data_IF_952520729038
#
_entry.id   IF_952520729038
#
_cell.length_a   1.000
_cell.length_b   1.000
_cell.length_c   1.000
_cell.angle_alpha   90.00
_cell.angle_beta   90.00
_cell.angle_gamma   90.00
#
_symmetry.space_group_name_H-M   'P 1'
#
loop_
_entity.id
_entity.type
_entity.pdbx_description
1 polymer ?
#
# COMPACT_ATOMS: atom_id res chain seq x y z
N UNK A 1 17.36 -7.58 -7.71
CA UNK A 1 16.82 -7.15 -8.89
C UNK A 1 15.58 -6.33 -9.20
N UNK A 2 14.74 -7.35 -8.85
CA UNK A 2 13.01 -6.79 -8.47
C UNK A 2 12.99 -5.85 -7.50
N UNK A 3 13.24 -5.23 -6.46
CA UNK A 3 13.05 -4.60 -5.72
C UNK A 3 13.75 -3.23 -6.10
N UNK A 4 14.80 -3.39 -6.88
CA UNK A 4 15.41 -1.78 -7.83
C UNK A 4 14.23 -1.49 -8.49
N UNK A 5 13.59 -2.51 -9.32
CA UNK A 5 12.32 -2.28 -10.12
C UNK A 5 11.16 -1.04 -9.85
N UNK A 6 11.35 -1.92 -8.48
CA UNK A 6 9.87 -1.26 -7.55
C UNK A 6 10.22 0.05 -7.27
N UNK A 7 11.21 0.28 -6.61
CA UNK A 7 11.91 1.39 -6.18
C UNK A 7 12.07 2.33 -6.98
N UNK A 8 12.36 2.24 -8.41
CA UNK A 8 12.32 2.98 -9.66
C UNK A 8 10.96 3.46 -10.45
N UNK A 9 10.10 2.90 -10.02
CA UNK A 9 8.59 2.83 -10.28
C UNK A 9 8.00 3.54 -9.63
N UNK A 10 8.48 3.67 -7.92
CA UNK A 10 8.18 4.30 -7.47
C UNK A 10 8.57 5.78 -7.17
N UNK A 11 9.97 6.01 -7.32
CA UNK A 11 10.39 7.39 -8.38
C UNK A 11 9.45 7.82 -9.26
N UNK A 12 9.19 7.10 -10.31
CA UNK A 12 8.58 7.62 -11.37
C UNK A 12 7.52 8.53 -10.95
N UNK A 13 6.35 7.36 -10.25
CA UNK A 13 4.92 8.03 -9.95
C UNK A 13 5.11 8.58 -9.07
N UNK A 14 5.59 9.01 -7.76
CA UNK A 14 5.31 9.57 -7.05
C UNK A 14 6.54 10.95 -7.37
N UNK A 15 7.55 11.06 -8.19
CA UNK A 15 8.08 12.04 -8.55
C UNK A 15 7.11 12.78 -9.82
N UNK A 16 6.18 12.22 -10.48
CA UNK A 16 5.25 12.91 -11.07
C UNK A 16 4.22 13.71 -10.53
N UNK A 17 3.88 12.91 -9.52
CA UNK A 17 2.55 13.67 -8.51
C UNK A 17 3.00 14.62 -7.77
N UNK A 18 4.69 14.91 -7.23
CA UNK A 18 4.43 16.11 -7.15
C UNK A 18 5.20 17.10 -8.11
N UNK A 19 6.06 16.42 -9.38
CA UNK A 19 5.33 17.57 -10.39
C UNK A 19 4.14 18.16 -10.88
N UNK A 20 2.90 17.11 -10.36
CA UNK A 20 1.72 17.71 -11.08
C UNK A 20 1.16 18.78 -9.48
N UNK A 21 1.65 18.51 -8.06
CA UNK A 21 1.37 19.54 -6.82
C UNK A 21 1.80 20.45 -6.74
N UNK A 22 3.21 20.32 -7.93
CA UNK A 22 3.90 22.10 -7.86
C UNK A 22 3.19 23.18 -8.98
N UNK A 23 2.21 22.46 -9.66
CA UNK A 23 1.69 23.09 -10.91
C UNK A 23 0.57 23.75 -10.18
N UNK A 24 -0.26 22.99 -9.76
CA UNK A 24 -1.61 22.68 -9.22
C UNK A 24 -2.17 23.55 -8.17
N UNK A 25 -3.14 24.86 -9.02
CA UNK A 25 -3.31 25.64 -7.33
C UNK A 25 -3.80 24.92 -6.47
N UNK A 26 -3.07 25.54 -4.85
CA UNK A 26 -3.15 25.32 -3.43
C UNK A 26 -4.71 25.43 -3.22
N UNK A 27 -5.50 24.07 -2.79
CA UNK A 27 -6.59 24.93 -2.57
C UNK A 27 -6.97 23.78 -1.44
N UNK A 28 -6.89 24.80 0.00
CA UNK A 28 -7.42 24.09 1.17
C UNK A 28 -9.23 23.55 1.58
N UNK A 29 -9.19 22.53 2.07
CA UNK A 29 -8.17 21.64 2.47
C UNK A 29 -7.84 20.55 1.85
N UNK A 30 -8.72 20.85 0.02
CA UNK A 30 -8.11 19.41 -1.09
C UNK A 30 -6.84 19.43 -1.33
N UNK A 31 -6.04 19.94 -1.13
CA UNK A 31 -4.74 19.69 -2.03
C UNK A 31 -3.97 18.86 -1.20
N UNK A 32 -4.28 18.58 0.73
CA UNK A 32 -3.96 17.78 1.21
C UNK A 32 -4.10 16.10 0.98
N UNK A 33 -5.57 16.18 0.31
CA UNK A 33 -5.63 14.38 -0.08
C UNK A 33 -4.83 14.03 -1.04
N UNK A 34 -4.54 14.40 -2.44
CA UNK A 34 -3.56 14.03 -2.85
C UNK A 34 -2.31 13.88 -2.35
N UNK A 35 -1.96 14.86 -1.43
CA UNK A 35 -0.20 14.53 -0.97
C UNK A 35 -0.45 13.37 -0.25
N UNK A 36 -1.06 13.50 1.47
CA UNK A 36 -1.35 12.32 1.66
C UNK A 36 -2.00 10.84 1.53
N UNK A 37 -2.72 10.65 0.39
CA UNK A 37 -3.12 9.65 -0.48
C UNK A 37 -1.70 9.39 -1.20
N UNK A 38 -0.49 10.26 -1.35
CA UNK A 38 0.47 9.69 -2.47
C UNK A 38 1.01 8.92 -1.16
N UNK A 39 1.57 9.96 -0.13
CA UNK A 39 2.41 9.19 0.89
C UNK A 39 2.06 8.09 1.68
N UNK A 40 0.61 7.92 1.54
CA UNK A 40 0.34 6.69 2.26
C UNK A 40 0.42 5.46 1.20
N UNK A 41 0.63 5.81 -0.05
CA UNK A 41 0.64 4.82 -1.01
C UNK A 41 2.15 4.23 -1.21
N UNK A 42 3.11 5.49 -1.24
CA UNK A 42 4.39 5.39 -1.30
C UNK A 42 5.24 4.76 -0.08
N UNK A 43 4.34 4.97 1.20
CA UNK A 43 5.41 4.35 2.78
C UNK A 43 4.71 3.09 2.86
N UNK A 44 3.73 3.13 2.29
CA UNK A 44 2.70 1.35 2.12
C UNK A 44 3.66 1.12 1.56
N UNK A 45 4.24 0.87 0.04
CA UNK A 45 4.57 0.08 -0.56
C UNK A 45 6.04 0.05 -0.32
N UNK A 46 6.77 0.63 0.03
CA UNK A 46 8.46 0.94 1.00
C UNK A 46 8.26 0.33 2.34
N UNK A 47 7.07 -0.06 2.65
CA UNK A 47 7.05 -1.31 4.33
C UNK A 47 6.97 -2.44 3.79
N UNK A 48 6.29 -2.49 2.96
CA UNK A 48 6.34 -3.56 2.05
C UNK A 48 7.49 -4.89 1.26
N UNK A 49 8.00 -3.40 0.71
CA UNK A 49 9.37 -3.86 -0.26
C UNK A 49 10.99 -4.24 0.79
N UNK A 50 10.65 -3.96 2.03
CA UNK A 50 11.75 -3.91 2.98
C UNK A 50 11.73 -5.55 3.31
N UNK A 51 10.62 -6.07 3.53
CA UNK A 51 10.59 -7.23 3.75
C UNK A 51 10.96 -8.87 3.25
N UNK A 52 12.74 -8.60 2.59
CA UNK A 52 13.60 -9.47 2.02
C UNK A 52 13.64 -10.93 2.31
N UNK A 53 13.13 -11.79 1.43
CA UNK A 53 13.28 -13.22 1.26
C UNK A 53 14.31 -13.76 2.64
N UNK A 54 15.66 -13.42 2.30
CA UNK A 54 16.46 -13.80 2.37
C UNK A 54 17.46 -13.65 3.59
N UNK A 55 16.78 -12.30 4.80
CA UNK A 55 17.80 -11.47 5.67
C UNK A 55 18.30 -12.57 6.92
N UNK A 56 19.19 -12.39 7.40
CA UNK A 56 19.48 -13.29 8.83
C UNK A 56 19.06 -12.63 9.78
N UNK A 57 18.57 -13.72 11.24
CA UNK A 57 17.68 -13.78 11.59
C UNK A 57 16.92 -12.27 13.00
N UNK A 58 18.27 -11.40 12.78
CA UNK A 58 17.92 -10.16 13.79
C UNK A 58 17.83 -8.93 12.94
N UNK A 59 18.12 -9.33 11.60
CA UNK A 59 17.63 -8.45 10.31
C UNK A 59 16.13 -8.41 10.12
N UNK A 60 15.49 -9.85 10.51
CA UNK A 60 14.18 -10.11 10.13
C UNK A 60 13.28 -9.67 10.93
N UNK A 61 13.74 -8.99 12.42
CA UNK A 61 13.60 -8.82 13.65
C UNK A 61 13.17 -7.52 13.03
N UNK A 62 13.89 -6.71 13.02
CA UNK A 62 14.01 -5.70 12.87
C UNK A 62 13.48 -4.95 11.25
N UNK A 63 13.41 -5.79 10.54
CA UNK A 63 12.22 -5.49 9.66
C UNK A 63 11.06 -5.73 9.71
N UNK A 64 10.82 -6.80 10.37
CA UNK A 64 9.55 -6.46 10.95
C UNK A 64 8.94 -5.36 11.44
N UNK A 65 9.62 -4.76 12.59
CA UNK A 65 9.37 -3.65 13.19
C UNK A 65 9.19 -2.36 11.89
N UNK A 66 10.60 -2.12 11.48
CA UNK A 66 10.32 -1.08 10.14
C UNK A 66 9.17 -1.36 9.66
N UNK A 67 8.69 -2.41 9.03
CA UNK A 67 7.32 -2.57 8.49
C UNK A 67 6.30 -2.42 8.98
N UNK A 68 5.85 -2.68 10.50
CA UNK A 68 4.82 -2.48 11.11
C UNK A 68 4.85 -0.87 11.28
N UNK A 69 5.52 0.09 11.60
CA UNK A 69 6.07 1.26 11.90
C UNK A 69 6.01 2.25 10.67
N UNK A 70 5.98 1.37 9.29
CA UNK A 70 5.59 2.32 8.02
C UNK A 70 4.62 2.12 7.90
N UNK A 71 3.71 0.94 8.00
CA UNK A 71 2.35 0.73 7.19
C UNK A 71 1.29 1.49 9.21
N UNK A 72 2.08 1.36 10.07
CA UNK A 72 1.28 2.95 10.66
C UNK A 72 1.26 3.99 10.31
N UNK A 73 2.51 4.58 9.96
CA UNK A 73 2.56 5.94 9.19
C UNK A 73 1.52 6.15 7.95
N UNK A 74 1.86 5.32 7.15
CA UNK A 74 0.76 4.84 5.87
C UNK A 74 -0.81 4.98 6.17
N UNK A 75 -1.00 4.51 7.37
CA UNK A 75 -2.17 4.96 7.59
C UNK A 75 -2.82 6.27 8.26
N UNK A 76 -2.08 6.72 9.16
CA UNK A 76 -2.51 8.31 9.24
C UNK A 76 -2.06 8.76 8.78
N UNK A 77 -1.09 8.78 7.04
CA UNK A 77 -1.61 9.67 6.13
C UNK A 77 -2.71 9.59 5.46
N UNK A 78 -2.91 8.10 5.43
CA UNK A 78 -4.45 8.00 4.43
C UNK A 78 -5.85 8.31 5.37
N UNK A 79 -5.99 8.30 6.34
CA UNK A 79 -7.01 9.37 7.42
C UNK A 79 -6.74 10.35 7.21
N UNK A 80 -5.91 11.10 7.23
CA UNK A 80 -5.46 12.86 6.98
C UNK A 80 -5.96 12.95 5.61
N UNK A 81 -5.25 12.20 4.55
CA UNK A 81 -6.08 12.40 2.96
C UNK A 81 -7.36 12.42 2.73
N UNK A 82 -7.81 11.32 3.44
CA UNK A 82 -9.39 11.31 3.44
C UNK A 82 -10.39 12.03 4.32
N UNK A 83 -10.20 12.87 5.18
CA UNK A 83 -10.00 13.74 5.89
C UNK A 83 -10.08 15.09 4.85
N UNK A 84 -9.31 15.35 4.93
CA UNK A 84 -8.70 16.50 3.20
C UNK A 84 -10.28 16.59 2.53
N UNK A 85 -10.09 15.50 1.84
CA UNK A 85 -11.30 15.36 0.45
C UNK A 85 -12.95 15.56 1.19
N UNK A 86 -13.09 14.86 2.41
CA UNK A 86 -14.14 14.98 3.19
C UNK A 86 -14.75 16.14 3.52
N UNK A 87 -13.76 16.86 4.41
CA UNK A 87 -14.08 18.42 4.93
C UNK A 87 -14.25 18.67 3.57
N UNK A 88 -14.10 18.90 2.41
CA UNK A 88 -13.23 19.73 1.13
C UNK A 88 -14.86 19.67 0.50
N UNK A 89 -15.51 18.63 0.62
CA UNK A 89 -16.81 17.98 -0.35
C UNK A 89 -18.19 18.19 1.04
N UNK A 90 -17.72 18.97 2.00
CA UNK A 90 -18.39 19.39 3.18
C UNK A 90 -18.69 20.83 2.70
N UNK A 91 -17.65 21.73 2.40
CA UNK A 91 -17.38 23.28 2.03
C UNK A 91 -18.07 23.34 1.26
N UNK A 92 -17.94 22.34 0.50
CA UNK A 92 -18.38 22.73 -0.89
C UNK A 92 -20.26 21.98 -1.57
N UNK A 93 -20.44 21.40 -0.76
CA UNK A 93 -21.90 21.02 -0.66
C UNK A 93 -21.67 19.83 -1.68
N UNK A 94 -20.86 19.09 -1.67
CA UNK A 94 -20.86 18.34 -3.06
C UNK A 94 -21.06 17.09 -2.18
N UNK A 95 -21.14 16.04 -3.47
CA UNK A 95 -21.83 14.59 -2.67
C UNK A 95 -20.53 13.74 -2.33
N UNK A 96 -20.60 12.34 -1.30
CA UNK A 96 -19.54 11.63 -1.16
C UNK A 96 -19.63 10.23 -1.64
N UNK A 97 -18.33 9.87 -2.11
CA UNK A 97 -18.72 8.54 -2.61
C UNK A 97 -19.57 8.36 -3.89
N UNK A 98 -19.74 8.97 -4.57
CA UNK A 98 -20.08 9.00 -5.90
C UNK A 98 -19.64 8.61 -7.42
N UNK A 99 -17.98 8.15 -7.03
CA UNK A 99 -16.93 7.91 -8.37
C UNK A 99 -16.56 7.02 -7.72
N UNK A 100 -15.65 5.93 -8.98
CA UNK A 100 -14.95 4.28 -8.97
C UNK A 100 -13.84 4.69 -7.99
N UNK A 101 -13.25 5.68 -8.57
CA UNK A 101 -12.01 6.52 -7.46
C UNK A 101 -12.57 6.68 -5.89
N UNK A 102 -14.07 7.26 -5.42
CA UNK A 102 -14.40 7.43 -4.37
C UNK A 102 -14.75 5.82 -3.59
N UNK A 103 -15.47 4.94 -4.39
CA UNK A 103 -16.10 4.24 -3.70
C UNK A 103 -14.41 2.79 -3.82
N UNK A 104 -13.42 2.61 -4.69
CA UNK A 104 -12.37 2.01 -4.16
C UNK A 104 -11.06 2.15 -3.15
N UNK A 105 -11.17 3.76 -3.23
CA UNK A 105 -10.42 4.39 -2.50
C UNK A 105 -10.86 4.53 -0.33
N UNK A 106 -11.88 4.42 -0.54
CA UNK A 106 -13.11 4.59 0.26
C UNK A 106 -12.47 2.34 1.32
N UNK A 107 -12.98 1.66 0.27
CA UNK A 107 -12.89 0.09 0.38
C UNK A 107 -11.11 0.23 0.53
N UNK A 108 -10.40 1.00 0.35
CA UNK A 108 -8.76 0.39 0.10
C UNK A 108 -8.23 0.39 1.50
N UNK A 109 -8.84 2.09 2.25
CA UNK A 109 -8.15 2.49 3.64
C UNK A 109 -8.98 1.85 4.34
N UNK A 110 -10.39 1.47 4.19
CA UNK A 110 -11.21 0.58 5.52
C UNK A 110 -9.85 -0.95 5.30
N UNK A 111 -9.57 -1.60 4.72
CA UNK A 111 -9.20 -2.81 4.12
C UNK A 111 -7.96 -2.67 5.00
N UNK A 112 -7.29 -1.49 4.32
CA UNK A 112 -6.02 -1.40 5.06
C UNK A 112 -5.71 -0.84 6.00
N UNK A 113 -6.43 -0.29 7.28
CA UNK A 113 -6.91 -0.12 8.42
C UNK A 113 -6.79 -1.70 9.23
N UNK A 114 -7.82 -2.08 8.81
CA UNK A 114 -8.48 -3.88 9.25
C UNK A 114 -6.61 -4.68 9.36
N UNK A 115 -5.86 -4.56 8.08
CA UNK A 115 -5.05 -5.10 8.00
C UNK A 115 -3.91 -4.70 8.64
N UNK A 116 -3.23 -3.28 9.17
CA UNK A 116 -2.82 -2.78 9.73
C UNK A 116 -3.00 -3.27 11.35
N UNK A 117 -4.25 -3.14 11.77
CA UNK A 117 -4.52 -3.52 12.98
C UNK A 117 -4.42 -5.53 12.92
N UNK A 118 -4.52 -6.03 11.74
CA UNK A 118 -4.46 -7.60 11.86
C UNK A 118 -2.99 -7.45 12.45
N UNK A 119 -2.26 -7.25 11.11
CA UNK A 119 -0.56 -7.00 11.49
C UNK A 119 -0.09 -6.87 13.09
N UNK A 120 -0.08 -6.03 13.56
CA UNK A 120 -0.18 -5.59 14.69
C UNK A 120 -0.19 -6.67 15.28
N UNK A 121 -1.89 -6.77 15.66
CA UNK A 121 -2.39 -8.08 16.79
C UNK A 121 -1.68 -9.46 16.30
N UNK A 122 -1.11 -10.14 15.36
CA UNK A 122 0.12 -11.18 15.01
C UNK A 122 1.30 -10.64 15.56
N UNK A 123 1.69 -9.89 15.51
CA UNK A 123 3.12 -9.09 15.83
C UNK A 123 3.12 -9.43 17.64
N UNK A 124 2.40 -8.83 18.34
CA UNK A 124 2.10 -7.90 19.49
C UNK A 124 1.16 -9.26 20.89
N UNK A 125 0.24 -9.64 19.72
CA UNK A 125 -0.59 -10.21 20.91
C UNK A 125 -0.49 -11.36 21.61
N UNK A 126 -0.77 -12.20 22.25
CA UNK A 126 -0.01 -13.46 23.42
C UNK A 126 -0.24 -14.33 22.41
N UNK A 127 0.94 -15.06 21.97
CA UNK A 127 0.80 -16.74 21.20
C UNK A 127 -0.49 -16.96 21.21
N UNK A 128 -0.75 -17.66 22.72
CA UNK A 128 -2.30 -17.99 23.10
C UNK A 128 -3.60 -17.77 21.87
N UNK A 129 -3.35 -16.63 22.16
CA UNK A 129 -4.84 -16.13 20.96
C UNK A 129 -4.69 -16.94 19.82
N UNK A 130 -3.83 -17.46 18.86
CA UNK A 130 -3.77 -17.42 17.68
C UNK A 130 -3.59 -18.93 17.76
N UNK A 131 -3.67 -19.43 19.58
CA UNK A 131 -3.34 -21.08 19.12
C UNK A 131 -3.83 -22.40 18.70
N UNK A 132 -5.25 -21.56 18.33
CA UNK A 132 -5.95 -22.75 17.81
C UNK A 132 -6.17 -22.84 15.57
N UNK A 133 -5.47 -21.62 15.82
CA UNK A 133 -5.49 -21.29 14.16
C UNK A 133 -3.71 -22.04 13.69
N UNK A 134 -2.68 -21.60 14.79
CA UNK A 134 -1.60 -21.90 14.60
C UNK A 134 -0.82 -20.52 13.81
N UNK A 135 0.40 -20.45 14.41
CA UNK A 135 1.34 -19.02 13.73
C UNK A 135 1.67 -18.83 12.51
N UNK A 136 2.14 -20.32 11.97
CA UNK A 136 2.12 -20.27 10.43
C UNK A 136 1.10 -19.91 9.35
N UNK A 137 -0.18 -20.37 9.95
CA UNK A 137 -1.88 -20.11 8.85
C UNK A 137 -1.78 -18.53 8.98
N UNK A 138 -1.85 -18.31 10.75
CA UNK A 138 -2.67 -16.70 11.15
C UNK A 138 -1.27 -15.90 10.19
N UNK A 139 0.17 -15.97 9.91
CA UNK A 139 0.58 -15.20 9.37
C UNK A 139 0.33 -15.58 7.73
N UNK A 140 0.37 -16.72 7.22
CA UNK A 140 -0.28 -16.84 6.00
C UNK A 140 -1.62 -15.81 5.09
N UNK A 141 -2.65 -15.74 6.27
CA UNK A 141 -3.80 -14.93 6.04
C UNK A 141 -3.27 -13.69 5.77
N UNK A 142 -2.21 -12.97 7.09
CA UNK A 142 -1.98 -11.66 7.26
C UNK A 142 -1.27 -11.53 6.08
N UNK A 143 -0.17 -12.06 4.66
CA UNK A 143 0.39 -12.14 3.87
C UNK A 143 -0.34 -11.89 2.53
N UNK A 144 -1.74 -12.89 2.60
CA UNK A 144 -2.64 -12.93 1.21
C UNK A 144 -3.24 -11.43 1.50
N UNK A 145 -4.17 -11.31 2.79
CA UNK A 145 -4.63 -10.16 3.05
C UNK A 145 -4.09 -9.27 2.79
N UNK A 146 -2.73 -9.17 3.14
CA UNK A 146 -1.70 -7.69 2.67
C UNK A 146 -1.50 -7.80 1.09
N UNK A 147 -1.27 -8.27 0.46
CA UNK A 147 -1.59 -8.80 -1.23
C UNK A 147 -2.70 -7.57 -1.45
N UNK A 148 -4.02 -8.74 -0.84
CA UNK A 148 -5.01 -7.79 -1.94
C UNK A 148 -5.20 -6.55 -1.13
N UNK A 149 -4.68 -6.13 0.22
CA UNK A 149 -4.84 -4.63 0.03
C UNK A 149 -4.05 -3.53 -0.68
N UNK A 150 -2.91 -3.83 -0.58
CA UNK A 150 -2.21 -3.17 -1.80
C UNK A 150 -2.14 -3.55 -3.18
N UNK A 151 -2.95 -4.23 -3.69
CA UNK A 151 -3.61 -4.18 -4.80
C UNK A 151 -4.66 -3.30 -4.73
N UNK A 152 -5.77 -2.98 -3.85
CA UNK A 152 -6.77 -1.85 -3.60
C UNK A 152 -5.77 -0.64 -3.76
N UNK A 153 -5.03 -0.43 -2.87
CA UNK A 153 -4.10 0.78 -3.01
C UNK A 153 -4.04 1.24 -4.19
N UNK A 154 -2.81 0.26 -5.00
CA UNK A 154 -2.79 0.77 -6.36
C UNK A 154 -3.79 1.02 -7.08
N UNK A 155 -4.43 -0.11 -7.22
CA UNK A 155 -5.73 0.52 -8.07
C UNK A 155 -6.58 2.08 -8.02
N UNK A 156 -6.85 2.01 -6.48
CA UNK A 156 -7.17 3.57 -5.94
C UNK A 156 -6.43 4.41 -7.02
N UNK A 157 -5.07 4.38 -6.44
CA UNK A 157 -3.86 5.54 -7.48
C UNK A 157 -4.26 5.59 -8.95
N UNK A 158 -4.49 4.34 -9.47
CA UNK A 158 -4.42 4.45 -10.89
C UNK A 158 -5.78 5.15 -11.42
N UNK A 159 -6.68 5.04 -10.80
CA UNK A 159 -8.14 5.55 -10.80
C UNK A 159 -8.53 7.03 -10.94
N UNK A 160 -7.16 7.82 -9.72
CA UNK A 160 -6.79 8.84 -9.27
C UNK A 160 -6.47 9.71 -10.52
N UNK A 161 -5.22 8.75 -11.28
CA UNK A 161 -4.56 9.43 -12.49
C UNK A 161 -5.58 9.84 -13.48
N UNK A 162 -6.72 9.38 -13.67
CA UNK A 162 -7.91 9.45 -14.61
C UNK A 162 -8.99 10.44 -13.91
N UNK A 163 -8.68 10.57 -13.06
CA UNK A 163 -9.67 11.94 -12.41
C UNK A 163 -9.76 12.97 -13.27
N UNK A 164 -10.79 14.13 -13.48
CA UNK A 164 -10.44 15.22 -13.80
C UNK A 164 -9.55 16.04 -13.44
N UNK A 165 -9.29 15.99 -12.38
CA UNK A 165 -8.47 16.94 -11.45
C UNK A 165 -6.84 16.80 -11.97
N UNK A 166 -6.60 15.40 -12.07
CA UNK A 166 -5.03 14.68 -12.65
C UNK A 166 -5.16 15.60 -14.00
N UNK A 167 -6.00 15.11 -14.40
CA UNK A 167 -5.81 15.24 -16.57
C UNK A 167 -6.28 16.69 -16.61
N UNK A 168 -6.55 17.70 -15.81
CA UNK A 168 -6.19 19.17 -16.13
C UNK A 168 -5.15 19.98 -15.84
N UNK A 169 -4.13 19.11 -14.58
CA UNK A 169 -3.17 19.56 -14.06
C UNK A 169 -1.88 19.02 -15.10
N UNK A 170 -2.01 17.89 -15.74
CA UNK A 170 -1.27 16.43 -16.28
C UNK A 170 -1.79 16.21 -17.39
N UNK A 171 -1.05 16.09 -18.50
CA UNK A 171 -1.43 16.18 -19.74
C UNK A 171 -0.72 14.88 -20.30
N UNK A 172 0.13 13.85 -19.57
CA UNK A 172 1.08 12.55 -20.11
C UNK A 172 0.87 11.62 -19.01
N UNK A 173 -0.27 10.95 -18.72
CA UNK A 173 -0.23 10.11 -17.72
C UNK A 173 -0.06 8.60 -17.90
N UNK A 174 0.54 8.53 -19.47
CA UNK A 174 1.23 7.05 -19.38
C UNK A 174 2.70 7.26 -18.29
N UNK A 175 3.67 8.14 -17.90
CA UNK A 175 4.66 8.19 -16.84
C UNK A 175 3.72 7.51 -15.98
N UNK A 176 2.88 7.98 -15.36
CA UNK A 176 2.02 7.22 -14.00
C UNK A 176 1.83 5.98 -14.25
N UNK A 177 1.43 5.38 -15.22
CA UNK A 177 1.65 3.64 -15.67
C UNK A 177 2.42 3.10 -15.95
N UNK A 178 3.77 3.50 -16.53
CA UNK A 178 4.92 3.31 -16.23
C UNK A 178 5.41 3.35 -14.99
N UNK A 179 5.80 4.13 -14.10
CA UNK A 179 5.88 3.40 -12.75
C UNK A 179 4.97 2.78 -12.08
N UNK A 180 3.86 2.90 -12.33
CA UNK A 180 2.79 1.49 -11.48
C UNK A 180 3.09 0.23 -12.19
N UNK A 181 3.53 -0.06 -13.34
CA UNK A 181 4.00 -1.12 -14.05
C UNK A 181 4.93 -1.55 -13.03
N UNK A 182 6.18 -0.78 -13.45
CA UNK A 182 7.51 -1.60 -12.56
C UNK A 182 7.32 -1.42 -11.20
N UNK A 183 6.34 -0.84 -10.26
CA UNK A 183 6.00 -1.26 -8.63
C UNK A 183 4.89 -2.55 -8.97
N UNK A 184 4.20 -3.01 -9.86
CA UNK A 184 3.39 -3.95 -9.87
C UNK A 184 4.24 -5.38 -10.33
N UNK A 185 5.17 -5.14 -10.78
CA UNK A 185 6.34 -5.85 -11.28
C UNK A 185 7.54 -6.71 -10.31
N UNK A 186 7.60 -5.30 -9.36
CA UNK A 186 8.29 -5.25 -8.17
C UNK A 186 7.94 -6.49 -7.35
N UNK A 187 6.06 -5.89 -7.02
CA UNK A 187 5.73 -6.75 -5.73
C UNK A 187 5.65 -8.19 -6.38
N UNK A 188 5.13 -8.27 -7.10
CA UNK A 188 4.52 -9.25 -7.66
C UNK A 188 5.95 -10.48 -7.10
N UNK A 189 7.30 -9.89 -8.01
CA UNK A 189 8.33 -10.51 -7.97
C UNK A 189 8.85 -10.94 -6.33
N UNK A 190 7.90 -10.10 -5.28
CA UNK A 190 8.36 -10.37 -3.53
C UNK A 190 7.20 -11.75 -2.95
N UNK A 191 6.71 -12.15 -4.11
CA UNK A 191 5.64 -13.05 -3.67
C UNK A 191 6.11 -14.34 -3.65
N UNK A 192 6.58 -15.06 -2.39
CA UNK A 192 7.16 -16.21 -2.37
C UNK A 192 6.36 -17.53 -2.31
N UNK A 193 6.20 -18.44 -3.44
CA UNK A 193 5.48 -19.10 -3.60
C UNK A 193 5.32 -20.83 -1.99
N UNK A 194 6.33 -20.57 -2.01
CA UNK A 194 6.55 -21.52 -0.52
C UNK A 194 6.37 -21.16 0.72
N UNK A 195 6.25 -19.72 0.77
CA UNK A 195 5.49 -19.06 2.05
C UNK A 195 3.96 -19.24 2.13
N UNK A 196 3.24 -19.21 1.08
CA UNK A 196 2.27 -19.30 0.58
C UNK A 196 1.42 -20.79 0.76
N UNK A 197 2.47 -21.69 0.56
CA UNK A 197 2.34 -23.32 0.88
C UNK A 197 1.64 -23.80 -1.19
N UNK A 198 2.38 -23.00 -1.81
CA UNK A 198 1.59 -23.34 -3.32
C UNK A 198 2.51 -24.50 -4.02
N UNK A 199 3.60 -24.49 -3.06
CA UNK A 199 4.46 -25.80 -3.30
C UNK A 199 4.51 -26.79 -2.25
N UNK A 200 4.91 -27.73 -2.28
CA UNK A 200 5.40 -29.40 -1.59
C UNK A 200 6.37 -28.75 -1.14
N UNK A 201 5.88 -29.52 0.25
CA UNK A 201 7.24 -29.70 1.03
C UNK A 201 7.96 -30.46 0.84
N UNK A 202 9.65 -30.23 -0.04
CA UNK A 202 10.51 -31.38 -0.59
C UNK A 202 10.70 -32.61 0.97
N UNK A 203 9.90 -33.54 0.95
CA UNK A 203 10.50 -34.14 1.82
C UNK A 203 11.75 -34.59 1.58
N UNK A 204 12.56 -34.23 2.92
CA UNK A 204 14.13 -34.75 3.17
C UNK A 204 13.97 -36.31 2.92
N UNK A 205 14.52 -36.84 1.83
CA UNK A 205 14.94 -38.08 1.75
C UNK A 205 16.35 -37.99 2.66
N UNK A 206 16.27 -38.50 3.62
CA UNK A 206 17.26 -39.01 4.47
C UNK A 206 18.47 -40.33 3.76
N UNK A 207 19.43 -39.59 3.73
CA UNK A 207 20.82 -40.87 3.52
C UNK A 207 20.62 -41.91 3.99
#
# INVERSE_FOLDING_TARGET
>A
MLAVVAQLGLIIYFGTLIGVLTKAPWVYPYSWHPICMGLYGFVATEGILLLQPNEKRTQRALARTVHGSLLSLALVSAVIGFWAIYENKDRLGKEHFHTNHAYLGCTAVFVFALQVLFGLSVAYAPKAFYRRIGQARITRIHRVTGYISISLVWGTLWLAVVTSWVKKNFDQEWIFYLGMGMVAVGLVGQITPSRLYLTPKRKSVAP
#
